data_IF_031590326320
#
_entry.id   IF_031590326320
#
_cell.length_a   1.000
_cell.length_b   1.000
_cell.length_c   1.000
_cell.angle_alpha   90.00
_cell.angle_beta   90.00
_cell.angle_gamma   90.00
#
_symmetry.space_group_name_H-M   'P 1'
#
loop_
_entity.id
_entity.type
_entity.pdbx_description
1 polymer ?
#
# COMPACT_ATOMS: atom_id res chain seq x y z
N UNK A 1 20.75 -6.17 33.86
CA UNK A 1 22.03 -5.69 33.06
C UNK A 1 21.48 -4.47 32.37
N UNK A 2 21.87 -3.40 33.02
CA UNK A 2 21.50 -2.09 32.67
C UNK A 2 20.55 -1.25 32.23
N UNK A 3 19.93 -0.99 33.31
CA UNK A 3 19.42 0.52 33.15
C UNK A 3 20.37 1.42 32.73
N UNK A 4 20.30 2.33 32.15
CA UNK A 4 20.69 3.90 32.02
C UNK A 4 20.30 4.53 30.83
N UNK A 5 19.30 5.88 31.24
CA UNK A 5 19.54 7.15 30.65
C UNK A 5 18.12 7.86 31.30
N UNK A 6 18.34 8.10 32.49
CA UNK A 6 17.72 9.69 32.40
C UNK A 6 18.71 10.27 32.75
N UNK A 7 18.68 11.08 32.51
CA UNK A 7 19.60 12.98 32.18
C UNK A 7 19.00 14.05 32.37
N UNK A 8 18.08 14.85 32.74
CA UNK A 8 18.80 15.81 33.42
C UNK A 8 19.00 17.27 32.60
N UNK A 9 18.86 18.34 32.95
CA UNK A 9 18.89 19.38 32.57
C UNK A 9 17.94 20.47 33.20
N UNK A 10 19.01 21.05 34.26
CA UNK A 10 18.45 21.94 35.44
C UNK A 10 19.52 23.38 35.60
N UNK A 11 18.48 24.10 34.66
CA UNK A 11 19.33 25.60 34.79
C UNK A 11 17.93 26.92 35.27
N UNK A 12 18.48 27.00 36.70
CA UNK A 12 17.84 28.73 37.02
C UNK A 12 18.80 29.03 38.23
N UNK A 13 19.40 30.89 38.55
CA UNK A 13 18.17 31.22 38.33
C UNK A 13 18.93 32.71 37.76
N UNK A 14 18.36 33.72 37.65
CA UNK A 14 18.37 34.97 37.84
C UNK A 14 16.92 36.41 37.81
N UNK A 15 16.89 37.20 38.74
CA UNK A 15 15.70 37.86 39.35
C UNK A 15 15.95 39.20 38.78
N UNK A 16 14.68 40.46 38.95
CA UNK A 16 14.57 41.51 39.03
C UNK A 16 14.10 42.16 38.26
N UNK A 17 13.10 42.87 37.40
CA UNK A 17 12.31 43.75 38.56
C UNK A 17 11.78 44.79 37.94
N UNK A 18 9.97 45.28 38.09
CA UNK A 18 10.06 46.64 37.63
C UNK A 18 8.58 46.42 36.67
N UNK A 19 7.49 47.61 36.61
CA UNK A 19 6.59 47.81 38.04
C UNK A 19 5.12 47.96 37.17
N UNK A 20 4.33 47.42 38.06
CA UNK A 20 2.65 47.17 37.90
C UNK A 20 2.54 48.77 37.27
N UNK A 21 1.17 48.43 35.93
CA UNK A 21 0.94 49.29 35.61
C UNK A 21 -0.69 49.36 35.57
N UNK A 22 -1.32 49.42 36.28
CA UNK A 22 -3.45 49.09 35.98
C UNK A 22 -3.79 50.18 34.73
N UNK A 23 -4.26 48.76 33.85
CA UNK A 23 -5.02 49.47 32.94
C UNK A 23 -5.92 48.57 32.77
N UNK A 24 -7.22 48.73 33.01
CA UNK A 24 -8.41 48.61 32.71
C UNK A 24 -8.79 47.23 32.12
N UNK A 25 -9.62 46.87 32.60
CA UNK A 25 -10.55 45.65 31.82
C UNK A 25 -11.64 46.03 30.54
N UNK A 26 -10.71 45.90 29.84
CA UNK A 26 -11.95 45.99 28.65
C UNK A 26 -12.36 44.56 28.59
N UNK A 27 -13.22 44.28 28.45
CA UNK A 27 -14.56 42.87 28.72
C UNK A 27 -14.51 43.09 27.26
N UNK A 28 -13.88 42.22 26.39
CA UNK A 28 -13.63 42.00 24.96
C UNK A 28 -14.74 40.79 24.92
N UNK A 29 -16.00 41.45 24.11
CA UNK A 29 -17.09 40.51 23.56
C UNK A 29 -16.73 39.21 23.36
N UNK A 30 -17.11 38.31 23.67
CA UNK A 30 -17.18 37.32 22.89
C UNK A 30 -17.26 36.67 21.85
N UNK A 31 -16.74 37.16 20.69
CA UNK A 31 -17.25 36.37 19.63
C UNK A 31 -16.17 35.59 19.55
N UNK A 32 -16.21 34.57 18.78
CA UNK A 32 -14.91 33.65 18.87
C UNK A 32 -14.22 33.85 18.07
N UNK A 33 -12.91 33.50 17.92
CA UNK A 33 -11.98 33.83 17.43
C UNK A 33 -12.46 33.07 15.76
N UNK A 34 -12.48 33.39 15.15
CA UNK A 34 -12.97 33.29 13.45
C UNK A 34 -12.30 32.17 13.76
N UNK A 35 -10.89 31.28 14.00
CA UNK A 35 -10.70 30.16 13.89
C UNK A 35 -11.38 29.31 14.52
N UNK A 36 -11.83 29.38 15.81
CA UNK A 36 -12.56 28.71 17.13
C UNK A 36 -13.96 28.52 16.22
N UNK A 37 -14.72 29.63 15.40
CA UNK A 37 -16.03 29.32 14.91
C UNK A 37 -15.78 28.21 13.64
N UNK A 38 -15.13 28.24 13.11
CA UNK A 38 -14.59 27.57 11.84
C UNK A 38 -14.21 26.04 12.19
N UNK A 39 -13.70 25.93 13.02
CA UNK A 39 -13.27 24.64 13.51
C UNK A 39 -14.22 23.62 14.42
N UNK A 40 -14.82 24.64 15.69
CA UNK A 40 -15.83 23.59 16.41
C UNK A 40 -17.41 24.15 15.69
N UNK A 41 -17.47 25.01 14.67
CA UNK A 41 -19.48 25.42 14.84
C UNK A 41 -19.77 25.32 15.79
N UNK A 42 -19.75 26.18 16.69
CA UNK A 42 -20.69 26.72 18.03
C UNK A 42 -20.62 25.80 19.30
N UNK A 43 -20.05 24.82 19.09
CA UNK A 43 -19.87 23.71 20.24
C UNK A 43 -19.54 23.98 21.44
N UNK A 44 -20.39 24.53 22.21
CA UNK A 44 -20.07 25.06 23.94
C UNK A 44 -18.45 24.22 24.26
N UNK A 45 -18.33 22.65 24.72
CA UNK A 45 -17.70 21.69 24.51
C UNK A 45 -16.17 22.12 24.05
N UNK A 46 -16.43 22.36 22.70
CA UNK A 46 -15.23 22.23 21.75
C UNK A 46 -14.38 23.12 21.95
N UNK A 47 -12.85 22.78 21.82
CA UNK A 47 -11.87 23.33 22.34
C UNK A 47 -10.20 22.93 21.02
N UNK A 48 -9.71 24.32 20.44
CA UNK A 48 -8.09 24.02 20.11
C UNK A 48 -7.40 23.33 21.09
N UNK A 49 -6.98 22.30 21.29
CA UNK A 49 -5.61 21.53 21.96
C UNK A 49 -4.78 22.65 22.10
N UNK A 50 -4.02 22.42 20.67
CA UNK A 50 -2.87 23.00 20.03
C UNK A 50 -2.99 23.40 18.58
N UNK A 51 -2.29 23.80 18.01
CA UNK A 51 -1.81 24.37 17.12
C UNK A 51 0.07 24.24 16.36
N UNK A 52 -0.38 23.43 15.65
CA UNK A 52 1.09 22.91 15.09
C UNK A 52 1.70 23.36 13.55
N UNK A 53 2.68 24.25 13.94
CA UNK A 53 3.07 24.50 12.81
C UNK A 53 3.57 23.28 11.67
N UNK A 54 3.33 23.60 10.28
CA UNK A 54 3.24 23.00 9.14
C UNK A 54 4.82 23.77 8.28
N UNK A 55 4.83 24.78 8.23
CA UNK A 55 5.60 25.32 7.94
C UNK A 55 5.08 26.04 6.66
N UNK A 56 5.71 26.44 5.22
CA UNK A 56 4.88 26.79 4.10
C UNK A 56 4.65 25.82 2.99
N UNK A 57 3.91 25.76 2.04
CA UNK A 57 3.73 25.02 0.78
C UNK A 57 4.73 25.65 -0.37
N UNK A 58 4.88 25.49 -1.22
CA UNK A 58 5.58 25.82 -2.59
C UNK A 58 5.22 27.12 -3.09
N UNK A 59 4.15 27.68 -2.72
CA UNK A 59 3.87 28.58 -3.12
C UNK A 59 3.59 29.54 -2.03
N UNK A 60 4.50 29.77 -0.84
CA UNK A 60 4.74 30.40 0.19
C UNK A 60 3.42 30.68 1.11
N UNK A 61 1.92 29.62 1.25
CA UNK A 61 1.45 29.90 1.63
C UNK A 61 1.44 29.11 3.06
N UNK A 62 1.59 29.66 4.13
CA UNK A 62 1.85 28.99 5.69
C UNK A 62 0.44 28.05 6.06
N UNK A 63 1.01 27.06 6.84
CA UNK A 63 0.25 25.65 6.76
C UNK A 63 0.20 26.06 8.48
N UNK A 64 -0.72 25.08 8.97
CA UNK A 64 -0.68 24.90 10.28
C UNK A 64 -1.65 23.64 10.55
N UNK A 65 -1.66 22.69 11.65
CA UNK A 65 -2.91 21.88 11.80
C UNK A 65 -3.36 22.09 13.36
N UNK A 66 -4.59 22.25 13.04
CA UNK A 66 -5.26 22.18 14.26
C UNK A 66 -5.62 20.95 14.95
N UNK A 67 -5.39 20.67 16.11
CA UNK A 67 -6.14 19.39 16.68
C UNK A 67 -6.94 20.11 17.93
N UNK A 68 -8.01 19.32 17.57
CA UNK A 68 -9.66 20.21 18.05
C UNK A 68 -10.28 19.16 18.62
N UNK A 69 -10.31 19.36 20.03
CA UNK A 69 -11.76 18.14 20.63
C UNK A 69 -12.87 18.78 20.41
N UNK A 70 -13.95 18.58 20.09
CA UNK A 70 -15.27 18.55 19.90
C UNK A 70 -16.13 18.47 21.01
N UNK A 71 -15.91 17.97 22.67
CA UNK A 71 -16.96 17.56 23.20
C UNK A 71 -17.26 16.40 23.17
N UNK A 72 -18.93 15.62 24.22
CA UNK A 72 -19.13 14.75 24.75
C UNK A 72 -20.48 15.17 23.97
N UNK A 73 -21.11 16.15 23.43
CA UNK A 73 -22.35 16.37 22.38
C UNK A 73 -22.29 15.80 20.86
N UNK A 74 -22.83 14.43 20.64
CA UNK A 74 -23.00 13.96 19.53
C UNK A 74 -21.89 13.31 19.17
N UNK A 75 -21.75 12.31 20.41
CA UNK A 75 -20.91 11.53 20.19
C UNK A 75 -21.35 10.51 18.87
N UNK A 76 -19.79 10.33 18.10
CA UNK A 76 -19.93 9.50 16.95
C UNK A 76 -20.11 8.23 17.07
N UNK A 77 -20.90 7.59 16.57
CA UNK A 77 -20.84 6.02 16.18
C UNK A 77 -19.70 5.68 15.81
N UNK A 78 -19.23 4.40 15.80
CA UNK A 78 -18.07 3.83 15.16
C UNK A 78 -19.58 2.83 13.94
N UNK A 79 -18.30 2.26 13.22
CA UNK A 79 -18.89 1.48 12.30
C UNK A 79 -20.11 0.33 12.64
N UNK A 80 -19.67 -0.01 13.72
CA UNK A 80 -20.81 -0.84 14.48
C UNK A 80 -21.73 -0.70 15.56
N UNK A 81 -21.97 1.29 15.76
CA UNK A 81 -22.84 1.56 16.44
C UNK A 81 -22.34 1.67 17.82
N UNK A 82 -21.33 1.44 18.00
CA UNK A 82 -20.47 1.80 19.72
C UNK A 82 -20.15 3.26 19.45
N UNK A 83 -20.48 4.01 20.68
CA UNK A 83 -20.20 5.25 21.14
C UNK A 83 -18.79 5.74 21.20
N UNK A 84 -18.12 6.59 20.09
CA UNK A 84 -16.37 6.88 20.30
C UNK A 84 -16.59 7.47 21.63
N UNK A 85 -15.05 7.08 22.36
CA UNK A 85 -15.14 7.26 23.72
C UNK A 85 -15.24 8.91 23.77
N UNK A 86 -15.79 9.57 25.07
CA UNK A 86 -15.77 10.86 25.67
C UNK A 86 -14.51 11.93 24.61
N UNK A 87 -14.87 12.70 23.89
CA UNK A 87 -14.02 13.96 22.86
C UNK A 87 -13.37 13.13 21.50
N UNK A 88 -14.52 12.68 20.73
CA UNK A 88 -13.61 12.36 19.45
C UNK A 88 -12.89 13.91 18.93
N UNK A 89 -11.43 13.42 18.80
CA UNK A 89 -10.29 14.29 18.36
C UNK A 89 -10.63 14.71 16.64
N UNK A 90 -10.36 15.77 16.54
CA UNK A 90 -10.23 16.47 15.24
C UNK A 90 -9.04 17.01 14.90
N UNK A 91 -8.40 16.55 13.29
CA UNK A 91 -7.63 17.05 12.90
C UNK A 91 -7.76 18.44 11.75
N UNK A 92 -7.44 19.54 11.64
CA UNK A 92 -7.95 20.46 10.24
C UNK A 92 -6.33 21.58 9.75
N UNK A 93 -6.26 21.20 8.69
CA UNK A 93 -5.42 22.19 8.10
C UNK A 93 -5.65 23.65 8.30
N UNK A 94 -5.18 24.77 8.53
CA UNK A 94 -5.22 26.25 8.53
C UNK A 94 -4.61 26.05 7.53
N UNK A 95 -4.46 27.26 6.36
CA UNK A 95 -4.07 27.71 5.61
C UNK A 95 -3.98 29.25 5.35
N UNK A 96 -2.85 29.66 5.63
CA UNK A 96 -2.74 31.36 5.39
C UNK A 96 -2.09 31.76 3.94
N UNK A 97 -2.83 32.05 2.57
CA UNK A 97 -2.33 32.69 1.64
C UNK A 97 -1.66 33.73 1.83
N UNK A 98 -1.01 33.59 0.93
CA UNK A 98 -0.15 35.71 0.65
C UNK A 98 -0.58 36.61 1.08
N UNK A 99 -1.95 36.90 0.40
CA UNK A 99 -2.85 38.33 0.90
C UNK A 99 -3.51 37.93 1.79
N UNK A 100 -3.27 37.22 3.09
CA UNK A 100 -3.54 37.02 4.18
C UNK A 100 -5.19 36.61 4.19
N UNK A 101 -5.87 35.64 3.23
CA UNK A 101 -6.81 35.16 2.88
C UNK A 101 -6.59 33.49 4.19
N UNK A 102 -7.58 32.95 4.82
CA UNK A 102 -7.50 32.28 5.84
C UNK A 102 -8.48 31.30 5.53
N UNK A 103 -8.21 29.70 4.97
CA UNK A 103 -8.88 28.76 4.44
C UNK A 103 -9.04 27.67 6.06
N UNK A 104 -9.87 26.86 6.36
CA UNK A 104 -10.03 25.84 7.17
C UNK A 104 -10.44 24.50 6.15
N UNK A 105 -9.54 23.43 6.75
CA UNK A 105 -9.75 21.72 6.12
C UNK A 105 -9.94 21.06 6.83
N UNK A 106 -11.20 20.14 7.68
CA UNK A 106 -11.10 18.95 8.10
C UNK A 106 -9.82 17.89 7.19
N UNK A 107 -8.83 17.46 7.94
CA UNK A 107 -7.87 16.44 7.61
C UNK A 107 -8.34 14.78 7.87
N UNK A 108 -8.62 15.06 9.20
CA UNK A 108 -9.68 13.53 9.87
C UNK A 108 -10.03 13.81 11.11
N UNK A 109 -10.30 12.86 11.54
CA UNK A 109 -11.34 12.38 12.78
C UNK A 109 -11.36 11.46 13.61
N UNK A 110 -10.86 11.25 14.59
CA UNK A 110 -10.49 9.76 15.28
C UNK A 110 -11.80 9.30 16.18
N UNK A 111 -12.07 8.49 15.79
CA UNK A 111 -13.28 7.84 16.80
C UNK A 111 -12.32 6.45 17.97
N UNK A 112 -12.06 7.42 18.59
CA UNK A 112 -11.15 6.29 20.13
C UNK A 112 -11.65 5.30 20.52
N UNK A 113 -12.48 4.54 19.80
CA UNK A 113 -13.39 3.57 20.70
C UNK A 113 -12.88 1.98 21.44
N UNK A 114 -11.52 2.39 21.37
CA UNK A 114 -10.57 1.53 21.43
C UNK A 114 -10.50 0.02 20.71
N UNK A 115 -10.45 0.47 19.54
CA UNK A 115 -10.28 -0.83 18.41
C UNK A 115 -10.15 -2.03 18.47
N UNK A 116 -11.23 -1.95 19.15
CA UNK A 116 -11.30 -3.47 19.16
C UNK A 116 -12.20 -4.12 20.89
N UNK A 117 -12.71 -4.83 21.26
CA UNK A 117 -13.27 -5.70 22.02
C UNK A 117 -12.43 -5.56 23.36
N UNK A 118 -10.86 -5.01 22.98
CA UNK A 118 -9.66 -5.12 23.96
C UNK A 118 -9.97 -3.68 24.81
N UNK A 119 -10.73 -2.42 24.34
CA UNK A 119 -10.26 -1.03 24.21
C UNK A 119 -9.34 -0.20 24.42
N UNK A 120 -8.01 -1.26 23.42
CA UNK A 120 -6.84 -0.30 24.06
C UNK A 120 -6.26 -0.41 22.31
N UNK A 121 -5.57 0.92 22.66
CA UNK A 121 -4.77 1.31 20.86
C UNK A 121 -4.55 3.05 21.36
N UNK A 122 -3.60 3.22 20.20
CA UNK A 122 -2.97 4.22 20.45
C UNK A 122 -2.31 5.18 19.05
N UNK A 123 -3.19 5.92 19.35
CA UNK A 123 -2.85 7.09 17.56
C UNK A 123 -2.06 8.04 18.17
N UNK A 124 -0.71 8.51 17.28
CA UNK A 124 0.24 9.57 16.90
C UNK A 124 0.16 10.02 15.92
N UNK A 125 -0.07 11.23 16.26
CA UNK A 125 0.02 12.27 15.16
C UNK A 125 1.40 13.08 15.12
N UNK A 126 2.01 13.26 14.01
CA UNK A 126 3.10 13.84 13.90
C UNK A 126 3.30 14.86 12.71
N UNK A 127 3.18 15.57 13.04
CA UNK A 127 3.17 17.20 11.95
C UNK A 127 4.43 17.87 11.68
N UNK A 128 5.24 17.74 10.37
CA UNK A 128 6.33 18.68 9.91
C UNK A 128 6.08 19.69 9.31
N UNK A 129 7.00 20.12 8.15
CA UNK A 129 6.96 20.91 7.00
C UNK A 129 6.50 20.39 5.74
N UNK A 130 4.61 20.60 5.74
CA UNK A 130 4.11 20.41 4.37
C UNK A 130 3.71 18.95 4.55
N UNK A 131 3.93 18.42 6.09
CA UNK A 131 3.72 16.85 6.03
C UNK A 131 2.98 16.34 7.28
N UNK A 132 1.96 15.61 7.02
CA UNK A 132 1.44 14.81 8.33
C UNK A 132 1.83 13.55 8.33
N UNK A 133 1.83 12.44 9.65
CA UNK A 133 2.49 11.36 9.72
C UNK A 133 1.02 10.95 10.82
N UNK A 134 0.70 9.72 10.78
CA UNK A 134 -0.39 8.83 11.02
C UNK A 134 0.05 7.89 11.86
N UNK A 135 0.19 7.20 12.77
CA UNK A 135 0.45 5.68 13.49
C UNK A 135 -0.39 5.49 14.45
N UNK A 136 -1.54 4.42 13.71
CA UNK A 136 -2.21 3.62 14.48
C UNK A 136 -2.21 2.45 14.88
N UNK A 137 -2.32 1.78 16.47
CA UNK A 137 -1.67 0.66 16.81
C UNK A 137 -3.30 0.00 16.98
N UNK A 138 -3.95 -1.25 17.42
CA UNK A 138 -4.81 -1.82 17.62
C UNK A 138 -4.72 -3.22 17.89
N UNK A 139 -5.82 -3.41 18.65
CA UNK A 139 -6.45 -4.99 18.39
C UNK A 139 -5.64 -5.55 20.02
N UNK A 140 -6.06 -6.96 20.29
CA UNK A 140 -5.93 -8.01 21.33
C UNK A 140 -4.83 -9.05 20.75
N UNK A 141 -5.25 -10.05 21.02
CA UNK A 141 -4.37 -11.31 20.48
C UNK A 141 -4.22 -11.29 18.78
N UNK A 142 -4.72 -10.27 17.77
CA UNK A 142 -4.47 -10.36 16.75
C UNK A 142 -4.02 -8.48 16.97
N UNK A 143 -2.84 -8.12 16.70
CA UNK A 143 -2.59 -6.85 16.41
C UNK A 143 -3.00 -6.35 15.00
N UNK A 144 -3.05 -4.92 14.93
CA UNK A 144 -2.79 -4.25 13.46
C UNK A 144 -2.30 -3.33 13.95
N UNK A 145 -1.64 -2.32 12.80
CA UNK A 145 -0.49 -1.25 12.82
C UNK A 145 -0.89 -0.76 11.34
N UNK A 146 -1.21 0.61 11.23
CA UNK A 146 -1.59 1.91 10.80
C UNK A 146 -0.74 2.93 10.25
N UNK A 147 0.66 2.87 9.38
CA UNK A 147 1.42 4.50 9.76
C UNK A 147 1.63 4.92 8.28
N UNK A 148 0.81 5.83 8.19
CA UNK A 148 0.47 7.01 6.95
C UNK A 148 1.02 7.85 6.89
N UNK A 149 1.51 8.64 5.92
CA UNK A 149 1.92 9.55 5.32
C UNK A 149 1.74 10.83 4.74
N UNK A 150 1.23 11.88 4.78
CA UNK A 150 0.83 12.45 3.61
C UNK A 150 1.52 13.79 3.73
N UNK A 151 1.37 14.29 1.81
CA UNK A 151 1.79 15.67 1.90
C UNK A 151 0.98 16.84 2.25
N UNK A 152 0.72 17.79 2.71
CA UNK A 152 -0.99 18.84 3.44
C UNK A 152 -1.23 19.99 2.05
N UNK A 153 -0.25 20.09 1.17
CA UNK A 153 -0.62 20.90 -0.24
C UNK A 153 0.94 20.93 -0.69
N UNK A 154 0.05 20.27 -2.15
CA UNK A 154 -1.58 19.86 -3.10
C UNK A 154 -1.06 18.74 -2.02
N UNK A 155 -2.57 18.16 -1.53
CA UNK A 155 -2.57 17.17 -0.76
C UNK A 155 -2.70 15.49 -1.63
N UNK A 156 -1.70 15.30 -0.83
CA UNK A 156 -1.56 13.73 -1.30
C UNK A 156 -0.88 12.65 -0.17
N UNK A 157 -1.14 11.57 -0.41
CA UNK A 157 -0.47 10.27 0.46
C UNK A 157 0.83 10.10 -0.14
N UNK A 158 1.66 10.11 0.61
CA UNK A 158 2.90 9.65 0.47
C UNK A 158 3.55 8.35 0.40
N UNK A 159 3.49 7.69 1.70
CA UNK A 159 3.79 6.56 2.60
C UNK A 159 2.50 6.06 2.83
N UNK A 160 2.77 4.78 3.16
CA UNK A 160 1.30 3.73 3.82
C UNK A 160 2.18 2.48 4.34
N UNK A 161 1.74 2.18 5.71
CA UNK A 161 2.30 0.97 6.37
C UNK A 161 1.16 0.13 6.86
N UNK A 162 1.07 -0.99 6.56
CA UNK A 162 -0.10 -1.66 7.32
C UNK A 162 0.59 -3.19 7.70
N UNK A 163 0.65 -3.66 8.87
CA UNK A 163 0.72 -4.78 9.62
C UNK A 163 -0.93 -5.53 10.26
N UNK A 164 -0.90 -6.55 10.00
CA UNK A 164 -1.62 -7.12 11.03
C UNK A 164 -0.62 -8.37 11.87
N UNK A 165 -0.52 -8.87 13.09
CA UNK A 165 0.19 -9.75 13.42
C UNK A 165 -0.23 -10.64 15.04
N UNK A 166 -0.21 -11.97 14.81
CA UNK A 166 -0.43 -12.45 15.96
C UNK A 166 0.18 -12.08 17.37
N UNK A 167 0.40 -11.74 18.70
CA UNK A 167 0.90 -11.98 19.44
C UNK A 167 1.27 -13.07 19.79
N UNK A 168 0.76 -14.18 20.47
CA UNK A 168 1.64 -15.37 20.90
C UNK A 168 1.31 -16.79 19.50
N UNK A 169 0.82 -16.23 18.57
CA UNK A 169 0.31 -17.75 17.54
C UNK A 169 0.96 -17.45 16.26
N UNK A 170 2.22 -16.91 16.04
CA UNK A 170 2.70 -16.68 14.63
C UNK A 170 1.73 -15.80 13.86
N UNK A 171 2.38 -15.63 12.44
CA UNK A 171 1.20 -15.26 11.79
C UNK A 171 1.46 -13.43 11.41
N UNK A 172 1.99 -13.45 10.15
CA UNK A 172 1.86 -11.88 10.38
C UNK A 172 1.79 -11.18 8.33
N UNK A 173 1.11 -10.49 8.39
CA UNK A 173 0.98 -9.65 6.79
C UNK A 173 1.47 -8.20 7.24
N UNK A 174 2.44 -7.70 6.91
CA UNK A 174 2.84 -6.20 6.63
C UNK A 174 3.19 -5.98 5.08
N UNK A 175 2.45 -4.25 4.90
CA UNK A 175 2.61 -3.70 3.29
C UNK A 175 3.17 -2.64 3.76
N UNK A 176 3.89 -2.26 2.60
CA UNK A 176 4.32 -0.58 2.72
C UNK A 176 4.25 -0.08 1.25
N UNK A 177 3.40 0.55 0.94
CA UNK A 177 2.85 1.53 0.12
C UNK A 177 3.60 2.78 -0.24
N UNK A 178 4.25 3.32 -1.08
CA UNK A 178 5.19 4.51 -1.83
C UNK A 178 4.09 4.98 -2.55
N UNK A 179 3.11 6.08 -2.35
CA UNK A 179 2.52 6.39 -3.41
C UNK A 179 2.97 7.57 -4.63
N UNK A 180 4.43 7.90 -4.46
CA UNK A 180 4.96 8.91 -5.24
C UNK A 180 5.56 7.74 -6.46
N UNK A 181 6.08 6.43 -5.82
CA UNK A 181 6.69 5.62 -6.61
C UNK A 181 5.46 4.67 -7.33
N UNK A 182 4.49 4.77 -6.30
CA UNK A 182 3.42 3.82 -7.21
C UNK A 182 3.36 2.14 -6.60
N UNK A 183 4.21 2.07 -5.36
CA UNK A 183 5.09 0.66 -5.64
C UNK A 183 4.73 0.22 -4.61
N UNK A 184 3.89 -1.49 -4.09
CA UNK A 184 3.63 -1.51 -2.78
C UNK A 184 4.22 -3.01 -2.58
N UNK A 185 5.06 -3.19 -1.20
CA UNK A 185 6.07 -4.16 -0.57
C UNK A 185 5.12 -4.96 0.15
N UNK A 186 5.10 -6.35 0.41
CA UNK A 186 4.88 -6.91 1.33
C UNK A 186 5.80 -8.50 2.06
N UNK A 187 5.20 -8.77 3.13
CA UNK A 187 6.16 -9.83 3.78
C UNK A 187 5.48 -10.20 4.41
N UNK A 188 5.08 -11.79 4.82
CA UNK A 188 3.86 -12.47 5.41
C UNK A 188 4.70 -13.95 5.84
N UNK A 189 4.26 -14.02 6.98
CA UNK A 189 4.46 -15.13 7.79
C UNK A 189 2.80 -15.65 7.48
N UNK A 190 2.75 -17.29 6.92
CA UNK A 190 1.18 -17.66 7.44
C UNK A 190 1.06 -17.90 8.71
N UNK A 191 -0.26 -17.50 9.20
CA UNK A 191 -0.07 -18.01 10.40
C UNK A 191 -0.63 -19.81 10.49
N UNK A 192 -0.31 -20.40 12.07
CA UNK A 192 0.19 -21.82 11.51
C UNK A 192 -1.52 -22.42 11.67
N UNK A 193 -1.82 -23.14 11.07
CA UNK A 193 -3.43 -23.90 11.36
C UNK A 193 -3.97 -24.38 12.52
N UNK A 194 -2.98 -24.56 13.44
CA UNK A 194 -3.85 -24.49 15.07
C UNK A 194 -3.19 -23.45 15.61
N UNK A 195 -3.70 -22.34 16.53
CA UNK A 195 -3.44 -21.95 17.45
C UNK A 195 -2.64 -22.39 18.86
N UNK A 196 -1.14 -23.01 18.37
CA UNK A 196 -0.46 -23.31 19.23
C UNK A 196 0.42 -22.20 19.38
N UNK A 197 0.34 -21.71 20.87
CA UNK A 197 1.21 -21.00 21.65
C UNK A 197 2.53 -21.42 21.14
N UNK A 198 3.68 -20.62 20.75
CA UNK A 198 4.65 -20.66 20.23
C UNK A 198 5.74 -19.23 20.71
N UNK A 199 6.21 -19.71 22.02
CA UNK A 199 6.95 -19.03 22.97
C UNK A 199 8.06 -18.11 22.60
N UNK A 200 8.80 -19.14 21.52
CA UNK A 200 9.61 -17.98 20.49
C UNK A 200 9.29 -17.39 19.05
N UNK A 201 8.20 -17.25 19.27
CA UNK A 201 7.41 -16.50 18.04
C UNK A 201 7.83 -15.29 18.23
N UNK A 202 8.12 -14.15 17.55
CA UNK A 202 8.75 -13.11 16.99
C UNK A 202 7.16 -12.31 16.91
N UNK A 203 7.34 -11.10 17.77
CA UNK A 203 6.25 -10.47 18.09
C UNK A 203 6.18 -9.71 16.57
N UNK A 204 5.53 -9.32 15.82
CA UNK A 204 5.25 -7.99 14.22
C UNK A 204 5.92 -9.48 13.29
N UNK A 205 6.43 -8.40 12.36
CA UNK A 205 6.74 -9.08 10.71
C UNK A 205 8.34 -8.74 11.20
N UNK A 206 8.84 -10.18 11.09
CA UNK A 206 10.61 -10.35 11.00
C UNK A 206 10.45 -10.04 8.97
N UNK A 207 10.35 -9.15 8.46
CA UNK A 207 10.71 -8.60 7.38
C UNK A 207 11.55 -9.92 6.90
N UNK A 208 13.12 -10.39 7.37
CA UNK A 208 14.28 -10.85 6.85
C UNK A 208 13.63 -12.23 6.75
N UNK A 209 12.82 -13.25 7.40
CA UNK A 209 12.81 -14.38 7.79
C UNK A 209 11.09 -14.70 7.44
N UNK A 210 10.51 -13.74 6.49
CA UNK A 210 9.22 -13.37 6.11
C UNK A 210 9.43 -14.91 4.71
N UNK A 211 8.31 -15.65 5.13
CA UNK A 211 7.92 -16.76 3.93
C UNK A 211 7.65 -16.26 2.88
N UNK A 212 6.76 -15.36 2.49
CA UNK A 212 6.52 -14.66 1.71
C UNK A 212 6.99 -13.44 1.80
N UNK A 213 7.76 -12.48 0.34
CA UNK A 213 8.13 -11.80 0.23
C UNK A 213 7.83 -10.89 -1.18
N UNK A 214 7.08 -10.23 -1.36
CA UNK A 214 6.50 -10.10 -2.67
C UNK A 214 6.65 -7.94 -3.26
N UNK A 215 6.44 -7.50 -4.03
CA UNK A 215 6.25 -6.60 -4.99
C UNK A 215 4.78 -6.77 -5.20
N UNK A 216 3.38 -5.71 -5.13
CA UNK A 216 2.20 -6.18 -5.43
C UNK A 216 2.46 -5.83 -6.87
N UNK A 217 1.61 -6.49 -7.76
CA UNK A 217 1.14 -6.03 -9.05
C UNK A 217 -0.13 -5.06 -9.16
N UNK A 218 -0.14 -3.75 -9.40
CA UNK A 218 -1.04 -2.53 -9.91
C UNK A 218 -1.90 -3.09 -10.41
N UNK A 219 -3.52 -2.90 -9.69
CA UNK A 219 -4.67 -3.29 -10.54
C UNK A 219 -5.60 -1.88 -10.70
N UNK A 220 -6.39 -1.92 -11.97
CA UNK A 220 -7.04 -1.02 -11.83
C UNK A 220 -8.33 -0.97 -11.12
N UNK A 221 -8.84 -0.07 -10.84
CA UNK A 221 -10.05 -0.12 -9.97
C UNK A 221 -11.48 -0.31 -10.77
N UNK A 222 -11.54 0.24 -12.05
CA UNK A 222 -12.73 0.00 -13.07
C UNK A 222 -11.98 -0.78 -14.05
N UNK A 223 -12.45 -2.03 -14.44
CA UNK A 223 -11.87 -2.67 -15.74
C UNK A 223 -11.88 -1.71 -16.66
N UNK A 224 -10.30 -1.76 -17.26
CA UNK A 224 -9.65 -0.95 -17.89
C UNK A 224 -10.07 -0.91 -19.34
N UNK A 225 -9.42 0.24 -19.53
CA UNK A 225 -9.53 -0.19 -21.36
C UNK A 225 -10.03 -1.24 -21.94
N UNK A 226 -11.20 -1.85 -22.72
CA UNK A 226 -11.95 -2.68 -23.71
C UNK A 226 -10.67 -3.60 -23.70
N UNK A 227 -10.00 -4.51 -23.39
CA UNK A 227 -8.95 -5.43 -23.44
C UNK A 227 -8.61 -5.47 -25.37
N UNK A 228 -9.70 -5.69 -26.29
CA UNK A 228 -9.77 -5.26 -27.47
C UNK A 228 -9.12 -4.31 -28.19
N UNK A 229 -9.59 -3.12 -27.45
CA UNK A 229 -8.93 -1.59 -27.87
C UNK A 229 -7.02 -1.39 -27.79
N UNK A 230 -7.21 -2.60 -26.55
CA UNK A 230 -5.39 -2.39 -26.80
C UNK A 230 -4.47 -2.95 -26.99
N UNK A 231 -5.15 -4.23 -27.82
CA UNK A 231 -4.33 -5.51 -28.79
C UNK A 231 -4.63 -4.21 -30.37
N UNK A 232 -5.92 -3.92 -30.81
CA UNK A 232 -5.68 -3.51 -31.77
C UNK A 232 -5.02 -2.14 -32.05
N UNK A 233 -4.40 -1.29 -30.81
CA UNK A 233 -4.06 0.03 -30.82
C UNK A 233 -2.47 -0.41 -30.10
N UNK A 234 -2.07 -2.06 -29.80
CA UNK A 234 -1.02 -2.61 -29.53
C UNK A 234 -0.30 -1.46 -28.30
N UNK A 235 -1.18 -1.66 -27.39
CA UNK A 235 -0.47 -0.57 -26.48
C UNK A 235 0.30 -1.07 -25.57
N UNK A 236 1.42 -0.10 -25.68
CA UNK A 236 2.19 -0.86 -24.65
C UNK A 236 2.30 -0.15 -22.85
N UNK A 237 3.23 -0.83 -21.63
CA UNK A 237 3.31 -0.32 -20.44
C UNK A 237 4.02 0.29 -20.48
N UNK A 238 3.70 1.62 -19.85
CA UNK A 238 4.56 2.78 -19.69
C UNK A 238 4.73 2.93 -18.17
N UNK A 239 4.34 3.72 -17.07
CA UNK A 239 4.57 4.62 -15.74
C UNK A 239 3.94 3.70 -14.72
N UNK A 240 2.72 3.05 -15.82
CA UNK A 240 1.23 2.62 -14.72
C UNK A 240 1.66 0.82 -14.58
N UNK A 241 2.62 0.89 -14.83
CA UNK A 241 2.71 -0.89 -14.59
C UNK A 241 4.08 -1.28 -13.12
N UNK A 242 4.41 -2.20 -12.78
CA UNK A 242 5.48 -2.55 -12.13
C UNK A 242 6.14 -3.25 -13.15
N UNK A 243 7.45 -2.41 -12.79
CA UNK A 243 8.68 -2.67 -13.80
C UNK A 243 9.88 -3.86 -12.66
N UNK A 244 10.11 -4.97 -13.02
CA UNK A 244 11.01 -6.19 -12.95
C UNK A 244 11.96 -6.18 -13.43
N UNK A 245 13.19 -6.08 -12.79
CA UNK A 245 14.91 -6.19 -13.46
C UNK A 245 15.14 -7.30 -13.24
N UNK A 246 16.12 -8.05 -13.94
CA UNK A 246 17.43 -8.92 -12.92
C UNK A 246 18.58 -8.38 -12.33
N UNK A 247 18.52 -7.04 -11.67
CA UNK A 247 19.26 -6.71 -11.00
C UNK A 247 19.76 -7.38 -9.34
N UNK A 248 19.26 -8.10 -8.83
CA UNK A 248 19.54 -8.87 -7.65
C UNK A 248 18.80 -8.22 -6.51
N UNK A 249 18.16 -7.06 -6.34
CA UNK A 249 17.62 -5.90 -5.82
C UNK A 249 16.16 -6.34 -5.55
N UNK A 250 15.53 -6.54 -4.20
CA UNK A 250 14.45 -7.17 -4.15
C UNK A 250 13.40 -5.87 -4.00
N UNK A 251 13.93 -4.59 -4.58
CA UNK A 251 12.78 -3.51 -5.25
C UNK A 251 12.70 -3.49 -6.61
N UNK A 252 13.59 -4.00 -7.13
CA UNK A 252 13.30 -4.34 -9.08
C UNK A 252 12.48 -5.36 -9.15
N UNK A 253 12.25 -6.73 -8.24
CA UNK A 253 11.97 -7.82 -8.40
C UNK A 253 12.43 -8.93 -7.93
N UNK A 254 12.25 -10.14 -8.38
CA UNK A 254 13.25 -11.35 -7.24
C UNK A 254 13.95 -11.97 -8.33
N UNK A 255 15.09 -12.40 -8.16
CA UNK A 255 15.34 -13.44 -9.15
C UNK A 255 15.35 -15.37 -8.30
N UNK A 256 14.54 -15.83 -9.03
CA UNK A 256 14.80 -16.92 -7.88
C UNK A 256 15.06 -18.43 -8.91
N UNK A 257 15.84 -18.05 -9.98
CA UNK A 257 16.36 -18.91 -9.89
C UNK A 257 17.44 -18.44 -10.98
N UNK A 258 18.60 -19.41 -11.25
CA UNK A 258 20.19 -18.23 -11.82
C UNK A 258 20.54 -17.08 -11.04
N UNK A 259 21.18 -16.60 -11.55
CA UNK A 259 21.96 -15.48 -10.91
C UNK A 259 21.61 -13.98 -11.29
N UNK A 260 21.42 -12.95 -10.72
CA UNK A 260 21.36 -11.79 -11.05
C UNK A 260 22.12 -11.18 -12.53
N UNK A 261 21.96 -9.93 -13.03
CA UNK A 261 22.71 -9.48 -14.23
C UNK A 261 22.08 -7.90 -14.20
N UNK A 262 22.74 -7.32 -12.85
CA UNK A 262 22.31 -5.77 -13.40
C UNK A 262 22.60 -4.72 -14.96
N UNK A 263 23.56 -5.80 -16.09
CA UNK A 263 24.00 -5.05 -17.16
C UNK A 263 23.05 -5.49 -18.29
N UNK A 264 22.05 -6.63 -17.77
CA UNK A 264 20.86 -7.15 -18.23
C UNK A 264 19.61 -6.17 -18.91
N UNK A 265 19.72 -5.27 -20.37
CA UNK A 265 18.04 -5.09 -20.52
C UNK A 265 16.69 -4.85 -20.51
N UNK A 266 16.96 -6.71 -20.06
CA UNK A 266 15.61 -7.30 -19.69
C UNK A 266 14.82 -6.32 -18.65
N UNK A 267 13.89 -6.10 -19.53
CA UNK A 267 12.05 -5.39 -18.52
C UNK A 267 10.87 -6.31 -18.48
N UNK A 268 10.51 -6.41 -17.59
CA UNK A 268 8.67 -6.86 -17.42
C UNK A 268 8.25 -5.90 -16.99
N UNK A 269 7.16 -6.25 -17.48
CA UNK A 269 6.16 -4.72 -16.71
C UNK A 269 4.66 -5.68 -16.79
N UNK A 270 4.48 -4.92 -16.07
CA UNK A 270 3.04 -5.76 -15.76
C UNK A 270 1.84 -5.43 -14.61
N UNK A 271 0.91 -5.11 -15.42
CA UNK A 271 -0.62 -4.36 -15.19
C UNK A 271 -1.87 -5.29 -14.83
N UNK A 272 -2.46 -5.64 -13.49
CA UNK A 272 -3.87 -5.54 -13.68
C UNK A 272 -4.94 -4.94 -14.28
N UNK A 273 -5.28 -5.30 -15.38
CA UNK A 273 -6.98 -4.50 -15.55
C UNK A 273 -7.78 -4.63 -14.90
N UNK A 274 -7.90 -6.18 -14.26
CA UNK A 274 -9.26 -6.78 -13.64
C UNK A 274 -8.46 -7.66 -12.19
N UNK A 275 -9.24 -8.55 -11.45
CA UNK A 275 -8.80 -9.65 -10.57
C UNK A 275 -8.53 -10.38 -11.67
N UNK A 276 -8.58 -10.61 -12.56
CA UNK A 276 -8.70 -12.36 -13.13
C UNK A 276 -7.82 -11.77 -14.72
N UNK A 277 -7.26 -10.29 -15.35
CA UNK A 277 -7.14 -9.97 -16.59
C UNK A 277 -5.33 -9.55 -16.06
N UNK A 278 -4.56 -9.97 -16.76
CA UNK A 278 -3.06 -9.25 -16.49
C UNK A 278 -2.54 -9.02 -18.24
N UNK A 279 -2.29 -7.37 -18.14
CA UNK A 279 -1.68 -6.90 -19.09
C UNK A 279 0.10 -7.24 -18.74
N UNK A 280 0.85 -8.07 -19.47
CA UNK A 280 2.31 -7.75 -18.96
C UNK A 280 3.00 -7.71 -20.52
N UNK A 281 4.37 -7.21 -20.72
CA UNK A 281 4.85 -6.72 -21.60
C UNK A 281 6.56 -7.25 -21.47
N UNK A 282 7.23 -7.88 -21.86
CA UNK A 282 8.14 -8.52 -21.83
C UNK A 282 9.28 -7.87 -23.06
N UNK A 283 10.30 -7.28 -22.45
CA UNK A 283 11.28 -6.66 -23.11
C UNK A 283 12.46 -7.52 -23.36
N UNK A 284 13.36 -8.17 -23.56
CA UNK A 284 14.85 -8.89 -23.67
C UNK A 284 15.75 -8.49 -24.92
N UNK A 285 16.30 -7.48 -24.98
CA UNK A 285 16.90 -6.65 -26.22
C UNK A 285 18.41 -7.63 -26.07
N UNK A 286 18.32 -8.23 -27.68
CA UNK A 286 19.69 -9.48 -28.35
C UNK A 286 19.28 -10.93 -27.80
N UNK A 287 17.51 -11.18 -27.54
CA UNK A 287 17.49 -12.48 -27.36
C UNK A 287 16.52 -12.67 -28.25
N UNK A 288 16.59 -13.83 -29.19
CA UNK A 288 15.33 -14.40 -30.12
C UNK A 288 14.77 -15.19 -29.13
N UNK A 289 13.28 -15.47 -28.76
CA UNK A 289 12.63 -16.26 -28.15
C UNK A 289 13.26 -17.44 -28.16
N UNK A 290 13.52 -18.40 -27.73
CA UNK A 290 13.60 -20.10 -28.00
C UNK A 290 12.51 -20.72 -28.05
N UNK A 291 11.70 -21.98 -28.90
CA UNK A 291 11.10 -23.14 -29.11
C UNK A 291 11.76 -24.70 -28.68
N UNK A 292 11.23 -25.24 -28.13
CA UNK A 292 12.01 -26.73 -27.87
C UNK A 292 10.25 -27.36 -27.44
N UNK A 293 10.49 -28.75 -27.24
CA UNK A 293 9.78 -29.18 -27.01
C UNK A 293 9.40 -29.72 -25.31
N UNK A 294 9.97 -28.70 -24.44
CA UNK A 294 9.88 -28.80 -23.14
C UNK A 294 9.39 -27.13 -23.20
N UNK A 295 8.16 -26.60 -22.73
CA UNK A 295 8.19 -25.36 -22.45
C UNK A 295 9.21 -24.37 -21.38
N UNK A 296 9.23 -25.21 -20.33
CA UNK A 296 10.28 -25.28 -19.43
C UNK A 296 11.85 -24.06 -20.01
N UNK A 297 12.30 -24.62 -21.24
CA UNK A 297 13.32 -24.26 -21.53
C UNK A 297 12.86 -23.01 -22.70
N UNK A 298 11.63 -22.37 -23.09
CA UNK A 298 11.67 -21.87 -23.73
C UNK A 298 11.21 -20.34 -23.03
N UNK A 299 11.54 -18.93 -23.60
CA UNK A 299 11.24 -17.50 -23.08
C UNK A 299 9.52 -17.80 -22.98
N UNK A 300 9.28 -17.40 -21.41
CA UNK A 300 8.44 -17.21 -20.92
C UNK A 300 7.75 -16.60 -20.07
N UNK A 301 6.34 -16.66 -20.02
CA UNK A 301 6.04 -15.92 -18.71
C UNK A 301 4.76 -17.01 -17.67
N UNK A 302 5.05 -17.08 -16.44
CA UNK A 302 4.60 -18.09 -15.38
C UNK A 302 3.48 -17.17 -14.98
N UNK A 303 2.16 -17.70 -14.72
CA UNK A 303 1.63 -17.14 -13.84
C UNK A 303 1.24 -18.19 -12.29
N UNK A 304 1.39 -17.96 -11.43
CA UNK A 304 1.09 -18.95 -10.48
C UNK A 304 0.10 -18.37 -9.33
N UNK A 305 -0.95 -18.76 -9.43
CA UNK A 305 -2.48 -18.37 -8.93
C UNK A 305 -2.77 -19.59 -7.84
N UNK A 306 -2.90 -19.00 -6.45
CA UNK A 306 -3.67 -19.74 -5.28
C UNK A 306 -4.81 -18.93 -4.23
N UNK A 307 -5.19 -19.43 -3.12
CA UNK A 307 -6.10 -18.46 -2.79
C UNK A 307 -5.25 -17.76 -1.71
N UNK A 308 -6.27 -16.43 -1.35
CA UNK A 308 -5.63 -15.40 -0.64
C UNK A 308 -4.37 -16.02 0.49
N UNK A 309 -3.83 -15.45 0.74
CA UNK A 309 -2.89 -15.44 1.89
C UNK A 309 -3.03 -15.38 3.45
N UNK A 310 -4.16 -14.52 3.28
CA UNK A 310 -4.62 -14.46 4.84
C UNK A 310 -5.65 -14.58 5.23
N UNK A 311 -6.26 -15.12 5.88
CA UNK A 311 -7.42 -15.84 6.10
C UNK A 311 -7.75 -17.25 7.42
N UNK A 312 -6.11 -17.67 7.78
CA UNK A 312 -6.18 -18.65 8.36
C UNK A 312 -6.79 -19.89 7.88
N UNK A 313 -6.13 -20.00 6.44
CA UNK A 313 -6.52 -21.66 5.50
C UNK A 313 -4.89 -22.47 6.03
N UNK A 314 -5.40 -23.63 6.40
CA UNK A 314 -3.69 -24.41 6.03
C UNK A 314 -3.25 -24.71 4.63
N UNK A 315 -1.88 -24.43 4.95
CA UNK A 315 -0.91 -24.01 3.86
C UNK A 315 -1.28 -25.58 2.91
N UNK A 316 -1.65 -26.92 3.48
CA UNK A 316 -2.03 -28.23 3.05
C UNK A 316 -3.20 -27.53 2.40
N UNK A 317 -4.48 -27.08 2.39
CA UNK A 317 -5.20 -26.89 1.54
C UNK A 317 -5.25 -25.69 0.51
N UNK A 318 -4.31 -24.64 0.63
CA UNK A 318 -4.07 -23.98 -0.45
C UNK A 318 -2.86 -24.42 -1.06
N UNK A 319 -2.37 -25.47 -0.60
CA UNK A 319 -1.40 -26.66 -2.11
C UNK A 319 -2.19 -26.77 -2.65
N UNK A 320 -3.70 -27.35 -2.66
CA UNK A 320 -4.55 -28.12 -3.34
C UNK A 320 -5.12 -27.42 -4.57
N UNK A 321 -5.66 -26.09 -4.28
CA UNK A 321 -5.37 -24.83 -5.12
C UNK A 321 -4.61 -24.27 -5.74
N UNK A 322 -3.46 -24.42 -5.37
CA UNK A 322 -2.40 -23.68 -6.17
C UNK A 322 -2.21 -24.34 -8.26
N UNK A 323 -2.16 -23.27 -8.94
CA UNK A 323 -1.64 -24.10 -10.28
C UNK A 323 -0.53 -22.94 -10.75
N UNK A 324 0.04 -23.39 -11.35
CA UNK A 324 1.03 -22.80 -12.10
C UNK A 324 0.68 -22.94 -14.33
N UNK A 325 0.97 -21.80 -15.29
CA UNK A 325 0.37 -21.91 -16.06
C UNK A 325 1.85 -21.09 -16.73
N UNK A 326 2.24 -21.70 -17.97
CA UNK A 326 3.27 -21.58 -18.41
C UNK A 326 3.25 -20.85 -19.74
N UNK A 327 2.91 -19.48 -19.82
CA UNK A 327 2.89 -18.93 -21.16
C UNK A 327 3.90 -18.75 -22.12
N UNK A 328 4.18 -19.14 -23.46
CA UNK A 328 5.53 -19.30 -24.04
C UNK A 328 5.26 -17.35 -24.98
N UNK A 329 6.42 -17.15 -24.87
CA UNK A 329 6.46 -15.46 -25.43
C UNK A 329 6.48 -15.59 -26.92
N UNK A 330 6.57 -16.24 -27.86
CA UNK A 330 6.73 -16.35 -28.81
C UNK A 330 5.10 -16.11 -29.94
N UNK A 331 4.31 -17.34 -29.35
CA UNK A 331 3.21 -17.54 -29.82
C UNK A 331 1.94 -17.51 -28.71
N UNK A 332 2.39 -17.29 -27.31
CA UNK A 332 1.33 -17.01 -25.97
C UNK A 332 0.93 -18.88 -25.91
N UNK A 333 1.66 -19.65 -26.21
CA UNK A 333 0.51 -20.98 -26.31
C UNK A 333 0.76 -21.23 -24.45
N UNK A 334 -0.09 -21.67 -24.05
CA UNK A 334 -0.72 -22.06 -22.88
C UNK A 334 -0.01 -23.25 -22.49
N UNK A 335 0.76 -23.72 -21.51
CA UNK A 335 0.72 -24.94 -20.32
C UNK A 335 0.83 -25.01 -19.45
N UNK A 336 -0.19 -26.30 -18.50
CA UNK A 336 -0.16 -26.39 -17.55
C UNK A 336 0.79 -26.69 -16.58
N UNK A 337 1.34 -26.42 -15.74
CA UNK A 337 2.59 -27.01 -15.05
C UNK A 337 1.72 -27.49 -13.52
N UNK A 338 2.27 -26.65 -12.42
CA UNK A 338 1.97 -27.23 -10.81
C UNK A 338 0.30 -26.95 -10.99
N UNK A 339 -0.09 -28.28 -10.61
CA UNK A 339 -1.76 -28.73 -9.81
C UNK A 339 -2.66 -29.35 -11.56
N UNK A 340 -1.73 -29.00 -12.22
CA UNK A 340 -2.41 -29.57 -13.59
C UNK A 340 -3.99 -29.59 -13.69
N UNK A 341 -4.30 -27.95 -13.64
CA UNK A 341 -5.73 -27.73 -14.24
C UNK A 341 -5.98 -28.06 -15.36
N UNK A 342 -7.67 -28.18 -15.69
CA UNK A 342 -8.02 -28.77 -17.21
C UNK A 342 -8.36 -27.50 -17.74
N UNK A 343 -8.44 -26.25 -16.97
CA UNK A 343 -8.92 -25.01 -17.30
C UNK A 343 -7.94 -23.96 -17.89
N UNK A 344 -7.19 -23.70 -18.98
CA UNK A 344 -6.43 -22.64 -19.66
C UNK A 344 -6.73 -21.06 -19.35
N UNK A 345 -5.74 -20.50 -18.65
CA UNK A 345 -6.10 -18.80 -19.32
C UNK A 345 -6.24 -19.26 -20.42
N UNK A 346 -6.55 -17.89 -21.17
CA UNK A 346 -7.01 -17.19 -22.74
C UNK A 346 -5.81 -16.21 -22.66
N UNK A 347 -5.03 -16.44 -23.79
CA UNK A 347 -4.42 -15.50 -23.97
C UNK A 347 -3.79 -14.98 -25.47
N UNK A 348 -4.33 -13.81 -25.28
CA UNK A 348 -3.78 -12.34 -26.66
C UNK A 348 -2.58 -11.82 -26.76
N UNK A 349 -1.88 -12.42 -27.60
CA UNK A 349 -0.21 -12.30 -27.74
C UNK A 349 0.23 -10.55 -28.99
N UNK A 350 0.61 -9.70 -28.98
CA UNK A 350 0.75 -9.16 -29.95
C UNK A 350 2.59 -8.83 -29.76
N UNK A 351 3.22 -7.78 -30.56
CA UNK A 351 4.47 -7.27 -30.46
C UNK A 351 4.40 -5.40 -30.64
N UNK A 352 5.21 -4.85 -30.34
CA UNK A 352 5.33 -3.66 -30.31
C UNK A 352 6.63 -3.15 -30.43
N UNK A 353 7.65 -3.22 -31.14
CA UNK A 353 9.20 -2.98 -31.62
C UNK A 353 9.53 -4.29 -31.38
N UNK A 354 10.63 -4.51 -29.81
CA UNK A 354 11.60 -5.48 -29.36
C UNK A 354 10.37 -5.88 -27.95
N UNK A 355 9.41 -5.44 -27.83
CA UNK A 355 8.65 -6.14 -26.42
C UNK A 355 7.73 -6.99 -27.01
N UNK A 356 7.17 -7.84 -26.09
CA UNK A 356 6.17 -8.63 -26.52
C UNK A 356 5.48 -8.42 -25.72
N UNK A 357 4.12 -8.85 -26.07
CA UNK A 357 3.04 -8.27 -25.15
C UNK A 357 1.81 -9.86 -25.17
N UNK A 358 1.38 -9.74 -23.52
CA UNK A 358 0.56 -10.52 -23.28
C UNK A 358 -0.43 -10.15 -22.34
N UNK A 359 -1.57 -10.44 -23.32
CA UNK A 359 -3.18 -10.35 -22.17
C UNK A 359 -3.41 -11.41 -21.95
N UNK A 360 -3.53 -12.06 -20.40
CA UNK A 360 -3.64 -12.99 -20.34
C UNK A 360 -4.99 -13.33 -19.47
N UNK A 361 -6.34 -13.89 -19.50
CA UNK A 361 -7.10 -13.72 -18.57
C UNK A 361 -7.33 -15.50 -18.17
N UNK A 362 -7.38 -15.41 -16.76
CA UNK A 362 -7.97 -16.35 -15.76
C UNK A 362 -9.39 -16.67 -15.04
N UNK A 363 -10.35 -15.60 -15.65
CA UNK A 363 -11.63 -15.73 -15.17
C UNK A 363 -12.08 -17.46 -14.69
N UNK A 364 -11.77 -17.96 -16.11
CA UNK A 364 -12.75 -19.35 -16.34
C UNK A 364 -12.45 -20.60 -15.74
N UNK A 365 -10.57 -20.32 -15.16
CA UNK A 365 -9.92 -21.11 -14.44
C UNK A 365 -10.19 -22.10 -13.52
N UNK A 366 -11.28 -21.47 -12.52
CA UNK A 366 -12.22 -21.87 -11.46
C UNK A 366 -11.60 -21.75 -10.02
N UNK A 367 -11.14 -20.68 -10.30
CA UNK A 367 -10.45 -20.82 -8.48
C UNK A 367 -11.84 -19.41 -7.99
N UNK A 368 -11.98 -19.75 -6.85
CA UNK A 368 -12.98 -19.29 -5.82
C UNK A 368 -11.93 -17.67 -5.45
N UNK A 369 -12.83 -17.21 -4.82
CA UNK A 369 -12.75 -15.81 -4.60
C UNK A 369 -11.46 -15.42 -3.66
N UNK A 370 -10.83 -13.99 -3.84
CA UNK A 370 -9.23 -13.88 -3.55
C UNK A 370 -8.38 -14.27 -3.76
N UNK A 371 -7.75 -13.98 -5.11
CA UNK A 371 -6.35 -14.50 -5.91
C UNK A 371 -5.31 -13.85 -5.22
N UNK A 372 -4.54 -14.84 -4.99
CA UNK A 372 -2.94 -14.49 -4.29
C UNK A 372 -2.22 -15.04 -5.91
N UNK A 373 -1.10 -14.29 -6.23
CA UNK A 373 -0.34 -14.16 -7.62
C UNK A 373 0.53 -13.87 -7.45
N UNK A 374 1.83 -14.98 -8.25
CA UNK A 374 2.95 -14.71 -8.49
C UNK A 374 3.17 -14.45 -10.15
N UNK A 375 3.93 -13.82 -10.73
CA UNK A 375 4.29 -13.40 -12.20
C UNK A 375 5.54 -14.01 -12.02
N UNK A 376 6.12 -14.76 -13.29
CA UNK A 376 7.66 -15.16 -13.41
C UNK A 376 7.60 -15.08 -14.52
N UNK A 377 9.13 -14.22 -15.02
CA UNK A 377 9.71 -14.41 -16.40
C UNK A 377 10.78 -15.55 -16.44
N UNK A 378 10.77 -16.37 -17.22
CA UNK A 378 11.81 -17.38 -17.95
C UNK A 378 12.26 -17.28 -18.74
N UNK A 379 14.00 -16.65 -18.62
CA UNK A 379 14.68 -16.92 -19.51
C UNK A 379 15.14 -17.94 -20.17
N UNK A 380 14.99 -18.95 -21.64
CA UNK A 380 15.41 -20.40 -21.72
C UNK A 380 16.25 -20.00 -23.28
N UNK A 381 16.93 -20.94 -23.50
CA UNK A 381 17.52 -20.90 -24.62
C UNK A 381 17.22 -21.95 -25.65
N UNK A 382 16.03 -23.28 -25.19
CA UNK A 382 15.70 -23.92 -25.76
C UNK A 382 15.60 -25.17 -25.77
N UNK A 383 17.08 -25.10 -24.43
CA UNK A 383 18.10 -26.81 -24.23
C UNK A 383 17.68 -26.79 -22.91
N UNK A 384 17.74 -25.16 -21.95
CA UNK A 384 17.82 -25.10 -20.60
C UNK A 384 17.18 -24.13 -20.04
N UNK A 385 16.82 -23.96 -18.85
CA UNK A 385 16.18 -22.90 -18.56
C UNK A 385 17.46 -21.82 -17.58
N UNK A 386 18.14 -20.55 -18.09
CA UNK A 386 18.90 -19.73 -17.69
C UNK A 386 18.29 -18.83 -16.31
N UNK A 387 17.17 -18.48 -15.90
CA UNK A 387 17.23 -17.16 -15.31
C UNK A 387 15.53 -17.38 -14.70
N UNK A 388 15.13 -16.94 -13.44
CA UNK A 388 13.78 -16.49 -13.06
C UNK A 388 13.47 -15.32 -12.78
N UNK A 389 12.89 -14.55 -13.06
CA UNK A 389 12.54 -13.35 -12.67
C UNK A 389 10.97 -13.10 -12.26
N UNK A 390 10.72 -12.94 -10.98
CA UNK A 390 9.44 -12.46 -10.31
C UNK A 390 9.02 -11.70 -9.29
N UNK A 391 7.79 -11.42 -9.48
CA UNK A 391 6.95 -10.50 -8.34
C UNK A 391 7.25 -10.74 -6.70
N UNK A 392 7.54 -12.68 -6.60
CA UNK A 392 7.68 -12.58 -4.99
C UNK A 392 9.19 -13.55 -4.95
N UNK A 393 9.53 -13.75 -4.10
CA UNK A 393 10.40 -14.76 -3.47
C UNK A 393 9.90 -16.15 -3.43
N UNK A 394 9.26 -16.16 -4.69
CA UNK A 394 8.80 -17.49 -5.06
C UNK A 394 9.66 -18.82 -4.69
N UNK A 395 8.70 -19.87 -4.41
CA UNK A 395 9.42 -21.74 -3.86
C UNK A 395 8.33 -22.29 -4.50
N UNK A 396 9.14 -23.37 -5.62
CA UNK A 396 8.08 -24.18 -6.20
C UNK A 396 7.06 -24.93 -5.39
N UNK A 397 6.41 -24.97 -5.80
CA UNK A 397 5.03 -25.93 -5.03
C UNK A 397 4.43 -24.98 -3.91
N UNK A 398 4.86 -23.95 -3.30
CA UNK A 398 4.94 -23.50 -1.63
C UNK A 398 3.78 -22.33 -2.22
N UNK A 399 2.25 -22.63 -1.75
CA UNK A 399 1.49 -21.51 -1.91
C UNK A 399 1.65 -20.12 -0.79
N UNK A 400 2.77 -20.33 -0.12
CA UNK A 400 3.38 -19.40 1.06
C UNK A 400 4.10 -17.83 0.35
N UNK A 401 4.46 -18.09 -0.51
CA UNK A 401 5.64 -17.68 -1.30
C UNK A 401 4.86 -16.69 -2.22
N UNK A 402 3.64 -16.82 -2.64
CA UNK A 402 2.80 -16.05 -3.56
C UNK A 402 2.65 -14.89 -3.07
N UNK A 403 3.14 -13.85 -4.46
CA UNK A 403 2.49 -12.48 -4.23
C UNK A 403 1.26 -11.98 -4.14
N UNK A 404 0.58 -11.13 -4.17
CA UNK A 404 -0.35 -10.14 -3.88
C UNK A 404 -0.82 -9.29 -5.29
N UNK A 405 -1.50 -8.49 -5.38
CA UNK A 405 -1.96 -7.32 -6.35
C UNK A 405 -2.71 -6.29 -5.25
N UNK A 406 -2.52 -5.47 -5.91
CA UNK A 406 -3.19 -4.20 -4.87
C UNK A 406 -3.81 -3.12 -5.50
N UNK A 407 -5.11 -2.00 -5.46
CA UNK A 407 -5.53 -1.77 -6.76
C UNK A 407 -5.25 -0.32 -6.24
N UNK A 408 -4.81 0.26 -7.21
CA UNK A 408 -3.95 1.26 -7.19
C UNK A 408 -4.68 3.01 -7.71
N UNK A 409 -4.59 3.72 -6.84
CA UNK A 409 -5.19 4.68 -6.34
C UNK A 409 -5.25 5.96 -7.82
N UNK A 410 -4.76 5.13 -8.69
CA UNK A 410 -4.29 6.39 -10.16
C UNK A 410 -5.21 6.03 -11.73
N UNK A 411 -5.31 7.01 -12.15
CA UNK A 411 -6.00 6.55 -13.87
C UNK A 411 -4.37 6.27 -14.41
N UNK A 412 -4.53 4.80 -15.08
CA UNK A 412 -3.98 5.34 -16.30
C UNK A 412 -4.06 5.63 -17.59
N UNK A 413 -3.43 6.66 -17.81
CA UNK A 413 -3.95 7.36 -19.46
C UNK A 413 -2.52 7.07 -20.23
N UNK A 414 -3.24 6.88 -21.86
CA UNK A 414 -2.72 6.25 -22.75
C UNK A 414 -2.40 7.62 -23.62
N UNK A 415 -0.87 7.31 -23.70
CA UNK A 415 0.08 7.97 -24.13
C UNK A 415 1.00 8.40 -25.29
N UNK A 416 0.99 8.43 -25.97
CA UNK A 416 2.22 8.13 -27.22
C UNK A 416 2.12 6.48 -27.48
N UNK A 417 0.93 5.78 -27.22
CA UNK A 417 0.85 4.11 -27.33
C UNK A 417 1.22 3.68 -26.14
N UNK A 418 1.53 4.40 -24.77
CA UNK A 418 1.52 3.64 -23.46
C UNK A 418 1.30 3.94 -22.53
N UNK A 419 0.51 3.21 -21.78
CA UNK A 419 -0.32 3.46 -20.51
C UNK A 419 1.00 3.85 -19.28
N UNK A 420 0.58 5.28 -18.98
CA UNK A 420 1.47 5.71 -17.95
C UNK A 420 0.16 6.64 -17.07
N UNK A 421 0.96 6.61 -15.76
CA UNK A 421 0.20 7.25 -15.16
C UNK A 421 -0.11 8.45 -15.18
N UNK A 422 -1.50 8.66 -14.76
CA UNK A 422 -2.50 9.90 -14.28
C UNK A 422 -2.33 10.79 -13.59
N UNK A 423 -3.33 11.28 -13.13
CA UNK A 423 -3.43 12.13 -11.65
C UNK A 423 -4.26 10.58 -10.94
N UNK A 424 -3.61 11.12 -9.62
CA UNK A 424 -4.00 10.04 -8.46
C UNK A 424 -5.84 10.69 -8.43
N UNK A 425 -6.62 9.52 -8.09
CA UNK A 425 -8.09 9.72 -8.03
C UNK A 425 -8.49 10.72 -6.65
N UNK A 426 -9.02 11.36 -6.73
CA UNK A 426 -9.56 12.35 -5.65
C UNK A 426 -10.00 11.48 -4.18
N UNK A 427 -10.60 10.45 -4.52
CA UNK A 427 -10.67 9.59 -3.32
C UNK A 427 -9.37 9.07 -2.40
N UNK A 428 -9.16 8.15 -3.13
CA UNK A 428 -7.39 8.35 -2.61
C UNK A 428 -6.15 9.22 -2.04
N UNK A 429 -6.49 10.31 -2.52
CA UNK A 429 -6.16 12.00 -2.02
C UNK A 429 -7.14 12.19 -0.27
N UNK A 430 -7.89 11.78 -0.28
CA UNK A 430 -8.06 12.09 0.66
C UNK A 430 -7.44 11.36 2.01
N UNK A 431 -7.32 12.21 2.76
CA UNK A 431 -6.80 11.36 4.68
C UNK A 431 -8.06 10.40 4.95
N UNK A 432 -7.71 9.54 5.73
CA UNK A 432 -8.60 8.40 6.14
C UNK A 432 -9.58 9.10 6.84
N UNK A 433 -10.87 9.10 6.00
CA UNK A 433 -12.11 9.44 6.50
C UNK A 433 -12.71 8.36 6.54
N UNK A 434 -12.12 7.29 8.09
CA UNK A 434 -12.88 6.54 7.69
C UNK A 434 -14.07 6.53 9.03
N UNK A 435 -15.34 6.05 8.31
CA UNK A 435 -17.04 6.10 9.17
C UNK A 435 -17.12 7.93 9.24
N UNK A 436 -17.43 8.67 8.72
CA UNK A 436 -18.41 9.74 8.92
C UNK A 436 -19.24 10.11 7.80
N UNK A 437 -19.45 8.79 7.02
CA UNK A 437 -20.25 8.81 6.02
C UNK A 437 -21.59 8.84 6.57
N UNK A 438 -22.64 10.05 6.55
CA UNK A 438 -23.67 10.72 7.10
C UNK A 438 -24.92 9.73 7.30
#
# INVERSE_FOLDING_TARGET
MNELVCRTFRWLPWMMGLPAIFSSMAVASDTPSTERGAVCQDRSECRIIETLDAGNAADGTALAVLHVALGSENQLADAEGRQCRPYPENYWLKQVSRDGKVTYRRLFAFCNDGYGASGIGEDIVTVGPNRITLDRVGGSAWRWEIGASYQLMPERPLLRREASYHTLGGGCLETETDFRALRQRGWLNPSPAVETLDEDATVGCDRKSATGRFIAIPQLERGGDEPAALERQSVGLGSCALTLRATGNEEDGFVVYGGPDPQARTEVKLLLLSATTLLAQVRDVGRTPAMSENWINDDRLELWLGPALYGGWPSADRKKQLYQFGIRLVDGAVFAGYGKSKRLPTVRHWRRGDAHLLLVDWGDVGLEESNSMTVVYGQGDGRRQERMLATSHLKYGDPDTLGQFWTFPAACVLQDGVLNVGKLQSEATKMENENTEE
#
